data_IF_713614426627
#
_entry.id   IF_713614426627
#
_cell.length_a   1.000
_cell.length_b   1.000
_cell.length_c   1.000
_cell.angle_alpha   90.00
_cell.angle_beta   90.00
_cell.angle_gamma   90.00
#
_symmetry.space_group_name_H-M   'P 1'
#
loop_
_entity.id
_entity.type
_entity.pdbx_description
1 polymer ?
#
# COMPACT_ATOMS: atom_id res chain seq x y z
N UNK A 1 -24.03 52.65 26.71
CA UNK A 1 -25.51 51.34 27.09
C UNK A 1 -24.73 50.21 27.12
N UNK A 2 -24.66 49.34 28.20
CA UNK A 2 -24.33 48.01 27.45
C UNK A 2 -25.57 47.39 28.08
N UNK A 3 -26.07 46.45 27.60
CA UNK A 3 -26.71 45.50 27.97
C UNK A 3 -27.15 44.27 26.87
N UNK A 4 -26.22 42.91 27.13
CA UNK A 4 -26.44 41.38 26.87
C UNK A 4 -27.23 40.90 25.46
N UNK A 5 -26.28 40.39 24.84
CA UNK A 5 -26.66 39.20 23.86
C UNK A 5 -25.78 37.99 24.24
N UNK A 6 -26.34 37.41 25.18
CA UNK A 6 -25.75 35.99 25.23
C UNK A 6 -26.71 35.23 24.59
N UNK A 7 -27.09 34.62 23.52
CA UNK A 7 -27.59 32.90 23.37
C UNK A 7 -26.88 32.28 21.95
N UNK A 8 -26.19 31.64 22.28
CA UNK A 8 -26.29 29.92 21.88
C UNK A 8 -26.77 29.36 20.12
N UNK A 9 -26.07 28.76 19.79
CA UNK A 9 -25.75 27.91 18.48
C UNK A 9 -24.32 28.18 18.02
N UNK A 10 -24.16 26.60 18.63
CA UNK A 10 -24.17 25.84 17.75
C UNK A 10 -23.38 24.60 17.11
N UNK A 11 -22.34 24.15 17.40
CA UNK A 11 -21.59 23.04 16.86
C UNK A 11 -21.80 22.61 15.48
N UNK A 12 -21.10 22.76 14.41
CA UNK A 12 -21.13 22.28 13.11
C UNK A 12 -19.98 21.20 13.09
N UNK A 13 -20.39 20.35 14.46
CA UNK A 13 -19.96 19.03 14.05
C UNK A 13 -21.45 18.32 14.20
N UNK A 14 -21.35 17.14 12.79
CA UNK A 14 -22.16 16.59 12.19
C UNK A 14 -23.05 16.90 11.24
N UNK A 15 -22.60 17.12 10.13
CA UNK A 15 -23.03 16.65 8.53
C UNK A 15 -22.33 16.78 7.46
N UNK A 16 -20.88 15.89 7.62
CA UNK A 16 -20.60 15.61 6.08
C UNK A 16 -20.30 13.91 5.97
N UNK A 17 -21.58 13.39 6.24
CA UNK A 17 -21.51 11.79 6.22
C UNK A 17 -22.46 11.67 4.97
N UNK A 18 -21.61 11.73 3.49
CA UNK A 18 -22.17 11.39 2.35
C UNK A 18 -21.85 11.04 1.06
N UNK A 19 -20.26 11.19 1.08
CA UNK A 19 -19.77 10.82 0.05
C UNK A 19 -18.23 10.33 0.66
N UNK A 20 -18.03 9.44 1.07
CA UNK A 20 -16.04 9.23 1.20
C UNK A 20 -16.14 8.60 -0.27
N UNK A 21 -14.72 9.19 -0.84
CA UNK A 21 -14.42 9.35 -1.97
C UNK A 21 -14.55 7.62 -2.43
N UNK A 22 -14.41 7.48 -3.82
CA UNK A 22 -14.29 6.18 -4.18
C UNK A 22 -13.12 5.45 -3.54
N UNK A 23 -11.61 6.16 -3.87
CA UNK A 23 -10.30 5.80 -3.62
C UNK A 23 -10.56 5.34 -1.95
N UNK A 24 -11.17 5.99 -1.32
CA UNK A 24 -11.08 5.91 0.24
C UNK A 24 -12.28 4.63 0.86
N UNK A 25 -13.19 4.47 -0.43
CA UNK A 25 -13.60 3.02 -0.39
C UNK A 25 -13.14 1.74 -0.48
N UNK A 26 -12.00 1.91 -1.56
CA UNK A 26 -10.84 0.70 -2.26
C UNK A 26 -10.16 0.33 -0.92
N UNK A 27 -9.64 1.56 -0.42
CA UNK A 27 -8.79 1.71 0.59
C UNK A 27 -9.10 1.17 1.75
N UNK A 28 -10.04 1.33 2.41
CA UNK A 28 -10.85 0.26 3.45
C UNK A 28 -10.73 -1.00 3.14
N UNK A 29 -11.67 -1.18 2.08
CA UNK A 29 -11.90 -2.47 1.85
C UNK A 29 -11.01 -3.47 1.61
N UNK A 30 -9.68 -2.92 0.73
CA UNK A 30 -8.34 -3.43 0.96
C UNK A 30 -7.80 -3.79 2.10
N UNK A 31 -7.37 -2.66 3.10
CA UNK A 31 -7.37 -3.19 4.54
C UNK A 31 -8.04 -4.17 5.38
N UNK A 32 -9.26 -4.09 4.98
CA UNK A 32 -10.45 -5.31 5.50
C UNK A 32 -9.84 -6.32 4.90
N UNK A 33 -9.30 -6.54 3.80
CA UNK A 33 -9.44 -8.06 3.07
C UNK A 33 -7.74 -8.35 3.50
N UNK A 34 -6.86 -7.36 3.60
CA UNK A 34 -5.81 -7.58 3.89
C UNK A 34 -5.32 -8.27 5.40
N UNK A 35 -6.29 -7.63 6.22
CA UNK A 35 -6.83 -8.47 7.97
C UNK A 35 -7.21 -9.65 7.90
N UNK A 36 -8.29 -9.48 6.67
CA UNK A 36 -8.93 -11.45 7.15
C UNK A 36 -8.42 -12.41 6.12
N UNK A 37 -6.99 -11.95 5.72
CA UNK A 37 -6.03 -13.01 4.71
C UNK A 37 -6.63 -13.24 3.77
N UNK A 38 -7.43 -12.34 2.95
CA UNK A 38 -8.60 -12.47 1.60
C UNK A 38 -7.52 -12.49 0.52
N UNK A 39 -6.82 -13.32 0.04
CA UNK A 39 -5.90 -12.85 -1.00
C UNK A 39 -6.27 -12.80 -2.01
N UNK A 40 -7.39 -13.49 -2.78
CA UNK A 40 -7.85 -12.87 -4.19
C UNK A 40 -8.76 -11.42 -4.22
N UNK A 41 -9.50 -11.34 -3.15
CA UNK A 41 -9.90 -9.69 -2.90
C UNK A 41 -8.61 -8.69 -3.16
N UNK A 42 -7.64 -9.29 -1.97
CA UNK A 42 -6.03 -8.43 -2.06
C UNK A 42 -5.71 -7.86 -3.40
N UNK A 43 -5.58 -8.74 -4.32
CA UNK A 43 -4.87 -9.05 -5.60
C UNK A 43 -5.95 -7.65 -6.45
N UNK A 44 -7.00 -8.14 -6.27
CA UNK A 44 -8.11 -7.59 -6.95
C UNK A 44 -8.23 -5.98 -6.74
N UNK A 45 -8.60 -5.60 -5.85
CA UNK A 45 -8.59 -4.42 -5.31
C UNK A 45 -7.24 -3.82 -5.14
N UNK A 46 -6.46 -4.25 -5.43
CA UNK A 46 -4.43 -3.65 -5.41
C UNK A 46 -4.73 -3.19 -6.65
N UNK A 47 -4.79 -4.15 -7.74
CA UNK A 47 -4.50 -4.11 -9.24
C UNK A 47 -5.89 -2.96 -9.79
N UNK A 48 -7.19 -3.15 -9.46
CA UNK A 48 -8.14 -1.99 -9.39
C UNK A 48 -7.53 -0.41 -9.15
N UNK A 49 -7.07 -0.42 -7.73
CA UNK A 49 -6.56 0.69 -7.15
C UNK A 49 -4.97 1.24 -7.79
N UNK A 50 -4.54 0.46 -8.89
CA UNK A 50 -3.35 0.45 -9.18
C UNK A 50 -3.61 1.38 -10.38
N UNK A 51 -4.20 0.51 -11.20
CA UNK A 51 -5.19 1.27 -12.34
C UNK A 51 -5.35 2.43 -12.27
N UNK A 52 -5.71 3.07 -10.98
CA UNK A 52 -6.03 4.46 -10.84
C UNK A 52 -5.26 5.42 -9.92
N UNK A 53 -3.61 4.74 -9.60
CA UNK A 53 -3.19 5.92 -9.05
C UNK A 53 -2.47 6.79 -9.37
N UNK A 54 -3.00 7.00 -10.21
CA UNK A 54 -2.52 8.88 -10.53
C UNK A 54 -3.34 10.24 -9.83
N UNK A 55 -4.68 9.13 -9.53
CA UNK A 55 -5.71 10.04 -8.63
C UNK A 55 -5.60 9.71 -7.03
N UNK A 56 -4.70 9.26 -6.64
CA UNK A 56 -4.60 8.65 -5.69
C UNK A 56 -3.75 9.11 -4.39
N UNK A 57 -4.40 9.99 -3.24
CA UNK A 57 -3.71 10.70 -2.15
C UNK A 57 -2.36 9.31 -1.68
N UNK A 58 -1.53 10.32 -0.99
CA UNK A 58 -0.54 9.59 -0.29
C UNK A 58 -0.63 8.59 1.00
N UNK A 59 -2.13 9.11 1.30
CA UNK A 59 -2.85 7.66 2.31
C UNK A 59 -2.96 6.24 1.87
N UNK A 60 -3.68 6.92 0.83
CA UNK A 60 -4.46 5.75 -0.30
C UNK A 60 -3.28 4.88 -1.16
N UNK A 61 -1.98 5.63 -1.63
CA UNK A 61 -1.03 5.29 -2.30
C UNK A 61 -0.06 4.16 -0.90
N UNK A 62 0.11 4.82 0.20
CA UNK A 62 0.01 3.89 1.41
C UNK A 62 0.00 2.25 1.52
N UNK A 63 -1.52 2.77 1.33
CA UNK A 63 -2.31 1.35 1.72
C UNK A 63 -2.58 0.36 -0.02
N UNK A 64 -1.88 0.83 -0.73
CA UNK A 64 -1.58 0.34 -2.06
C UNK A 64 -0.11 -0.57 -2.07
N UNK A 65 0.86 0.65 -1.58
CA UNK A 65 2.54 -0.20 -1.16
C UNK A 65 2.09 -1.36 -0.50
N UNK A 66 1.01 -1.50 0.82
CA UNK A 66 1.01 -2.30 1.74
C UNK A 66 0.33 -3.70 1.23
N UNK A 67 -0.77 -3.53 0.14
CA UNK A 67 -1.75 -4.09 -0.60
C UNK A 67 -0.68 -5.16 -1.15
N UNK A 68 0.55 -4.25 -2.36
CA UNK A 68 1.12 -5.08 -2.74
C UNK A 68 2.65 -5.79 -1.99
N UNK A 69 2.63 -4.94 -0.67
CA UNK A 69 3.90 -5.73 -0.29
C UNK A 69 2.82 -7.10 0.42
N UNK A 70 1.91 -7.13 1.09
CA UNK A 70 1.01 -8.27 1.32
C UNK A 70 1.01 -9.43 0.05
N UNK A 71 0.64 -9.41 -1.27
CA UNK A 71 0.59 -10.10 -1.85
C UNK A 71 2.02 -10.51 -2.55
N UNK A 72 3.06 -9.96 -2.24
CA UNK A 72 4.91 -10.67 -2.24
C UNK A 72 5.09 -11.48 -1.01
N UNK A 73 4.79 -10.75 0.14
CA UNK A 73 4.83 -11.98 1.22
C UNK A 73 3.88 -13.11 0.71
N UNK A 74 2.43 -13.07 0.12
CA UNK A 74 2.33 -14.48 -0.06
C UNK A 74 2.42 -15.08 -1.40
N UNK A 75 3.23 -14.52 -2.07
CA UNK A 75 3.96 -15.21 -3.00
C UNK A 75 5.24 -15.87 -2.43
N UNK A 76 5.48 -15.70 -1.56
CA UNK A 76 6.86 -16.52 -0.86
C UNK A 76 6.38 -17.85 -0.40
N UNK A 77 5.32 -17.37 0.56
CA UNK A 77 4.79 -18.15 1.29
C UNK A 77 3.93 -19.32 0.39
N UNK A 78 3.90 -19.15 -0.88
CA UNK A 78 2.47 -20.33 -1.55
C UNK A 78 3.83 -20.69 -2.93
N UNK A 79 3.02 -20.70 -4.09
CA UNK A 79 3.74 -20.46 -5.13
C UNK A 79 5.32 -19.79 -5.46
N UNK A 80 5.73 -19.31 -4.78
CA UNK A 80 7.08 -18.83 -5.01
C UNK A 80 7.32 -18.33 -6.36
N UNK A 81 6.64 -18.06 -7.41
CA UNK A 81 7.04 -17.19 -8.74
C UNK A 81 7.66 -16.20 -8.54
N UNK A 82 9.12 -16.20 -8.88
CA UNK A 82 9.61 -14.91 -9.12
C UNK A 82 9.33 -13.81 -10.01
N UNK A 83 8.97 -14.27 -10.77
CA UNK A 83 7.54 -13.10 -11.78
C UNK A 83 7.17 -12.28 -10.88
N UNK A 84 5.82 -13.12 -10.62
CA UNK A 84 5.10 -12.29 -9.69
C UNK A 84 5.13 -11.79 -8.34
N UNK A 85 6.54 -12.23 -7.83
CA UNK A 85 7.09 -11.52 -6.72
C UNK A 85 8.02 -10.34 -6.56
N UNK A 86 8.75 -10.56 -7.99
CA UNK A 86 9.42 -9.32 -8.63
C UNK A 86 8.41 -8.26 -8.96
N UNK A 87 6.99 -8.60 -9.67
CA UNK A 87 6.03 -7.73 -10.07
C UNK A 87 5.61 -6.78 -8.89
N UNK A 88 5.39 -7.75 -7.93
CA UNK A 88 4.70 -6.89 -6.78
C UNK A 88 5.76 -5.84 -5.59
N UNK A 89 6.81 -6.39 -5.72
CA UNK A 89 7.78 -5.66 -5.08
C UNK A 89 7.74 -4.14 -5.97
N UNK A 90 8.58 -4.38 -6.85
CA UNK A 90 7.97 -2.96 -7.63
C UNK A 90 6.96 -2.31 -7.95
N UNK A 91 5.76 -2.51 -8.04
CA UNK A 91 4.77 -2.34 -7.51
C UNK A 91 4.99 -1.19 -6.39
N UNK A 92 5.23 -1.91 -5.33
CA UNK A 92 5.23 -1.27 -4.08
C UNK A 92 6.47 -0.51 -3.61
N UNK A 93 7.17 -0.45 -4.42
CA UNK A 93 7.94 0.28 -4.29
C UNK A 93 7.90 1.93 -5.28
N UNK A 94 7.14 1.60 -6.29
CA UNK A 94 6.71 2.44 -7.17
C UNK A 94 5.33 3.26 -6.64
N UNK A 95 4.34 2.30 -5.52
CA UNK A 95 3.68 3.56 -4.75
C UNK A 95 4.33 4.01 -3.34
N UNK A 96 4.89 3.79 -3.08
CA UNK A 96 5.77 4.01 -1.92
C UNK A 96 6.02 5.64 -2.27
N UNK A 97 6.96 5.44 -3.13
CA UNK A 97 7.68 6.09 -3.91
C UNK A 97 6.72 8.04 -4.79
N UNK A 98 5.66 7.29 -4.83
CA UNK A 98 4.32 8.39 -5.08
C UNK A 98 3.69 8.36 -4.01
N UNK A 99 3.76 7.94 -2.54
CA UNK A 99 2.61 8.32 -2.03
C UNK A 99 3.98 9.45 -1.40
N UNK A 100 5.25 9.48 -1.01
CA UNK A 100 6.18 10.22 -0.38
C UNK A 100 6.23 11.13 -1.08
N UNK A 101 6.76 11.21 -2.66
CA UNK A 101 6.09 12.71 -3.06
C UNK A 101 5.33 13.33 -3.22
N UNK A 102 3.93 12.71 -3.52
CA UNK A 102 2.69 13.52 -3.06
C UNK A 102 2.61 13.93 -1.62
N UNK A 103 2.36 13.34 -0.48
CA UNK A 103 2.75 14.25 0.99
C UNK A 103 3.51 12.99 1.72
N UNK A 104 4.70 13.74 2.17
CA UNK A 104 5.68 12.27 2.96
C UNK A 104 5.37 12.74 4.56
N UNK A 105 4.47 13.35 4.90
CA UNK A 105 3.41 13.35 6.42
C UNK A 105 2.56 12.25 6.38
N UNK A 106 1.69 12.53 5.46
CA UNK A 106 0.60 11.81 5.49
C UNK A 106 0.70 9.81 5.15
N UNK A 107 1.72 10.34 4.01
CA UNK A 107 2.61 9.12 3.81
C UNK A 107 3.03 7.98 5.34
N UNK A 108 3.60 8.85 5.69
CA UNK A 108 4.25 8.22 7.09
C UNK A 108 3.45 7.66 8.44
N UNK A 109 2.76 8.82 8.29
CA UNK A 109 1.46 8.53 9.47
C UNK A 109 0.87 7.46 8.78
N UNK A 110 0.53 7.59 7.46
CA UNK A 110 -0.10 5.89 6.81
C UNK A 110 0.29 4.80 7.56
N UNK A 111 1.72 4.49 7.30
CA UNK A 111 2.60 3.61 7.56
C UNK A 111 2.50 3.07 8.77
N UNK A 112 2.82 4.38 9.63
CA UNK A 112 2.83 3.65 10.75
C UNK A 112 1.72 2.90 11.18
N UNK A 113 0.34 3.37 11.21
CA UNK A 113 -0.42 2.99 11.32
C UNK A 113 -1.23 1.71 10.67
N UNK A 114 -0.76 1.33 9.09
CA UNK A 114 -0.67 0.11 9.42
C UNK A 114 0.60 -0.98 9.71
N UNK A 115 1.03 -0.36 10.58
CA UNK A 115 2.13 -1.24 11.29
C UNK A 115 3.52 -1.23 10.18
N UNK A 116 3.70 -0.94 8.88
CA UNK A 116 4.48 -0.68 8.13
C UNK A 116 5.54 0.14 8.18
N UNK A 117 6.20 1.05 9.30
CA UNK A 117 7.30 2.14 9.27
C UNK A 117 8.21 1.98 8.54
N UNK A 118 8.75 0.43 8.64
CA UNK A 118 10.27 0.31 7.58
C UNK A 118 9.98 -0.46 6.53
N UNK A 119 8.75 0.21 5.51
CA UNK A 119 8.13 -0.85 4.44
C UNK A 119 8.87 -0.58 3.47
N UNK A 120 9.77 0.87 3.16
CA UNK A 120 10.67 0.85 1.97
C UNK A 120 12.20 0.31 2.04
N UNK A 121 12.44 -0.03 3.43
CA UNK A 121 13.94 -0.46 3.67
C UNK A 121 13.44 -2.52 3.40
N UNK A 122 12.09 -2.83 3.94
CA UNK A 122 11.87 -4.56 3.85
C UNK A 122 12.12 -4.38 2.62
N UNK A 123 11.18 -3.49 1.40
CA UNK A 123 10.81 -3.91 -0.05
C UNK A 123 12.22 -3.86 -0.85
N UNK A 124 13.16 -3.13 -0.41
CA UNK A 124 14.43 -2.81 -0.57
C UNK A 124 15.20 -4.50 -0.53
N UNK A 125 15.05 -4.79 1.02
CA UNK A 125 16.07 -5.88 0.86
C UNK A 125 15.25 -7.38 0.46
N UNK A 126 14.01 -7.28 0.31
CA UNK A 126 13.06 -8.20 -0.44
C UNK A 126 13.51 -8.27 -2.10
N UNK A 127 14.14 -7.08 -2.42
CA UNK A 127 14.37 -6.88 -3.93
C UNK A 127 15.56 -7.65 -4.18
N UNK A 128 16.45 -6.98 -3.14
CA UNK A 128 17.91 -7.35 -3.66
C UNK A 128 18.34 -8.95 -3.24
N UNK A 129 17.49 -9.61 -2.24
CA UNK A 129 17.51 -10.96 -1.69
C UNK A 129 16.93 -11.88 -3.29
N UNK A 130 16.10 -11.58 -3.81
CA UNK A 130 15.41 -11.48 -5.15
C UNK A 130 16.45 -12.22 -6.11
N UNK A 131 16.99 -10.59 -6.50
CA UNK A 131 18.00 -10.66 -7.58
C UNK A 131 19.20 -11.26 -7.38
N UNK A 132 19.47 -11.89 -6.11
CA UNK A 132 20.96 -12.50 -5.48
C UNK A 132 20.44 -13.90 -5.95
N UNK A 133 19.40 -14.67 -5.40
CA UNK A 133 18.87 -15.30 -5.89
C UNK A 133 18.52 -15.44 -6.85
N UNK A 134 18.07 -14.99 -8.26
CA UNK A 134 18.18 -15.38 -9.70
C UNK A 134 19.66 -15.22 -10.31
N UNK A 135 20.77 -14.54 -9.77
CA UNK A 135 21.74 -14.63 -10.35
C UNK A 135 22.77 -15.56 -9.77
N UNK A 136 22.23 -16.27 -8.63
CA UNK A 136 22.90 -17.45 -8.38
C UNK A 136 22.25 -18.86 -8.84
N UNK A 137 20.68 -18.65 -9.38
CA UNK A 137 20.36 -19.89 -9.97
C UNK A 137 20.69 -20.25 -11.37
N UNK A 138 21.12 -18.57 -11.91
CA UNK A 138 21.75 -18.59 -13.88
C UNK A 138 23.21 -18.84 -13.58
N UNK A 139 24.23 -19.25 -12.56
CA UNK A 139 25.75 -19.16 -12.17
C UNK A 139 25.16 -20.62 -11.89
N UNK A 140 24.51 -21.12 -11.79
CA UNK A 140 24.50 -22.92 -11.56
C UNK A 140 24.32 -23.40 -12.63
N UNK A 141 23.05 -23.00 -13.58
CA UNK A 141 23.01 -23.30 -14.49
C UNK A 141 23.64 -23.31 -15.97
N UNK A 142 24.85 -22.21 -15.88
CA UNK A 142 25.95 -21.87 -16.61
C UNK A 142 26.70 -23.13 -16.77
N UNK A 143 27.07 -23.48 -15.04
CA UNK A 143 28.34 -24.21 -14.71
C UNK A 143 27.89 -25.52 -15.19
N UNK A 144 26.63 -25.87 -15.48
CA UNK A 144 26.03 -27.34 -15.65
C UNK A 144 26.04 -27.68 -16.96
N UNK A 145 25.93 -26.27 -17.97
CA UNK A 145 25.19 -26.14 -19.69
C UNK A 145 26.85 -26.31 -20.05
N UNK A 146 27.67 -25.54 -19.26
CA UNK A 146 29.39 -25.50 -20.23
C UNK A 146 30.10 -26.37 -19.68
#
# INVERSE_FOLDING_TARGET
>A
MMKKLFLFLGICLMMLSGCTSEAEKDSEALKAAMAGGKTEDVAKLTSEMYAKKADCDAENLAVLTAGYNYLAEKEMEGANDPANLSDYIEKALECYDAAMKSDAESAKEAFEQLGKANIEKDLKELKSNLEQAQAAEQALLEQING
#
